data_IF_857156341673
#
_entry.id   IF_857156341673
#
_cell.length_a   1.000
_cell.length_b   1.000
_cell.length_c   1.000
_cell.angle_alpha   90.00
_cell.angle_beta   90.00
_cell.angle_gamma   90.00
#
_symmetry.space_group_name_H-M   'P 1'
#
loop_
_entity.id
_entity.type
_entity.pdbx_description
1 polymer ?
#
# COMPACT_ATOMS: atom_id res chain seq x y z
N UNK A 1 31.66 -21.91 -3.37
CA UNK A 1 31.62 -21.08 -1.81
C UNK A 1 30.87 -21.04 -0.73
N UNK A 2 31.79 -21.08 -0.05
CA UNK A 2 31.24 -21.63 1.73
C UNK A 2 30.73 -19.93 2.16
N UNK A 3 29.10 -20.32 2.13
CA UNK A 3 28.83 -19.27 3.04
C UNK A 3 29.04 -19.33 4.20
N UNK A 4 28.98 -17.75 4.67
CA UNK A 4 29.97 -17.34 5.98
C UNK A 4 28.63 -18.07 7.15
N UNK A 5 29.21 -19.10 8.20
CA UNK A 5 28.42 -19.67 9.03
C UNK A 5 28.03 -18.77 9.75
N UNK A 6 28.75 -17.74 10.07
CA UNK A 6 27.89 -16.80 11.07
C UNK A 6 26.53 -16.29 10.58
N UNK A 7 26.50 -16.21 9.44
CA UNK A 7 25.40 -15.28 8.32
C UNK A 7 24.49 -15.98 8.07
N UNK A 8 23.12 -16.89 8.50
CA UNK A 8 22.32 -17.58 8.20
C UNK A 8 21.19 -16.65 7.18
N UNK A 9 21.44 -16.91 5.85
CA UNK A 9 20.18 -15.72 5.12
C UNK A 9 18.89 -16.70 5.34
N UNK A 10 17.62 -15.75 5.99
CA UNK A 10 16.41 -16.58 6.32
C UNK A 10 16.35 -16.99 7.35
N UNK A 11 17.30 -17.03 8.56
CA UNK A 11 16.96 -17.08 9.83
C UNK A 11 15.44 -15.97 10.31
N UNK A 12 14.63 -16.96 10.83
CA UNK A 12 13.44 -16.27 11.14
C UNK A 12 13.45 -15.48 12.33
N UNK A 13 14.23 -15.44 13.20
CA UNK A 13 14.91 -13.79 14.40
C UNK A 13 15.31 -13.12 13.51
N UNK A 14 16.01 -12.72 12.79
CA UNK A 14 16.70 -11.85 12.18
C UNK A 14 15.70 -11.28 11.06
N UNK A 15 15.03 -12.04 10.34
CA UNK A 15 14.22 -11.59 9.65
C UNK A 15 12.87 -11.14 10.66
N UNK A 16 12.60 -11.47 11.72
CA UNK A 16 11.76 -10.36 12.65
C UNK A 16 12.13 -9.09 13.30
N UNK A 17 13.70 -9.38 13.36
CA UNK A 17 14.52 -8.30 14.29
C UNK A 17 14.36 -6.94 13.01
N UNK A 18 14.85 -7.47 11.78
CA UNK A 18 14.99 -6.39 10.89
C UNK A 18 13.18 -6.06 10.18
N UNK A 19 12.22 -7.07 10.87
CA UNK A 19 10.82 -6.31 10.24
C UNK A 19 10.70 -5.33 12.01
N UNK A 20 10.83 -5.63 12.86
CA UNK A 20 10.42 -4.32 13.78
C UNK A 20 11.16 -3.49 13.71
N UNK A 21 12.61 -3.45 13.12
CA UNK A 21 13.41 -1.78 13.08
C UNK A 21 12.71 -1.26 11.71
N UNK A 22 12.06 -1.63 10.91
CA UNK A 22 11.27 -1.50 9.95
C UNK A 22 9.96 -0.82 10.02
N UNK A 23 8.97 -1.59 11.31
CA UNK A 23 8.08 -1.13 11.61
C UNK A 23 7.93 0.34 12.62
N UNK A 24 9.18 0.01 13.10
CA UNK A 24 9.60 1.40 14.46
C UNK A 24 10.48 2.42 13.42
N UNK A 25 11.11 2.30 12.51
CA UNK A 25 11.44 3.63 11.57
C UNK A 25 10.23 3.76 10.99
N UNK A 26 9.49 3.22 10.37
CA UNK A 26 7.82 4.33 10.11
C UNK A 26 6.86 4.83 10.72
N UNK A 27 7.13 4.17 11.92
CA UNK A 27 6.52 4.81 13.23
C UNK A 27 7.12 6.28 13.34
N UNK A 28 8.17 6.27 13.45
CA UNK A 28 8.81 7.69 13.80
C UNK A 28 9.17 8.29 12.93
N UNK A 29 9.22 8.24 11.36
CA UNK A 29 9.74 8.89 9.91
C UNK A 29 8.63 9.22 9.23
N UNK A 30 7.47 7.87 9.67
CA UNK A 30 5.88 8.32 8.75
C UNK A 30 4.70 9.14 8.67
N UNK A 31 4.14 9.15 8.38
CA UNK A 31 2.63 10.21 8.76
C UNK A 31 1.36 9.05 8.73
N UNK A 32 0.87 9.97 9.56
CA UNK A 32 -0.77 8.81 9.52
C UNK A 32 -1.04 8.91 8.35
N UNK A 33 -1.59 7.89 7.82
CA UNK A 33 -2.89 8.07 6.06
C UNK A 33 -3.53 7.06 6.67
N UNK A 34 -5.34 7.68 6.50
CA UNK A 34 -6.65 7.02 6.53
C UNK A 34 -6.53 5.71 4.93
N UNK A 35 -6.44 4.72 5.03
CA UNK A 35 -6.87 3.68 4.28
C UNK A 35 -8.51 3.23 4.01
N UNK A 36 -9.07 3.94 3.07
CA UNK A 36 -10.46 2.92 2.72
C UNK A 36 -10.59 2.28 1.50
N UNK A 37 -11.25 1.07 1.77
CA UNK A 37 -11.09 -0.05 1.48
C UNK A 37 -12.41 0.17 0.26
N UNK A 38 -11.94 -0.35 -0.98
CA UNK A 38 -13.29 -0.09 -1.79
C UNK A 38 -13.87 -1.45 -1.81
N UNK A 39 -15.32 -1.32 -1.38
CA UNK A 39 -16.23 -2.58 -1.57
C UNK A 39 -17.10 -2.62 -2.60
N UNK A 40 -17.30 -4.23 -2.93
CA UNK A 40 -17.79 -4.02 -4.65
C UNK A 40 -18.99 -4.43 -3.76
N UNK A 41 -20.33 -3.61 -4.81
CA UNK A 41 -21.56 -3.87 -4.63
C UNK A 41 -22.54 -4.71 -5.86
N UNK A 42 -22.89 -5.80 -5.84
CA UNK A 42 -23.53 -6.12 -6.97
C UNK A 42 -22.63 -6.31 -8.23
N UNK A 43 -21.73 -7.25 -7.97
CA UNK A 43 -20.69 -7.72 -9.09
C UNK A 43 -21.61 -9.12 -9.64
N UNK A 44 -21.61 -8.80 -11.02
CA UNK A 44 -22.45 -9.67 -11.87
C UNK A 44 -21.37 -10.99 -12.31
N UNK A 45 -21.32 -11.96 -11.73
CA UNK A 45 -20.74 -12.97 -11.64
C UNK A 45 -20.32 -13.35 -13.15
N UNK A 46 -21.00 -13.48 -13.97
CA UNK A 46 -21.16 -13.77 -15.29
C UNK A 46 -20.24 -13.01 -16.16
N UNK A 47 -20.36 -11.57 -16.42
CA UNK A 47 -19.16 -10.85 -17.14
C UNK A 47 -18.19 -10.26 -15.80
N UNK A 48 -17.71 -10.61 -14.43
CA UNK A 48 -17.28 -9.99 -13.64
C UNK A 48 -17.38 -8.33 -13.91
N UNK A 49 -18.55 -8.12 -13.84
CA UNK A 49 -18.38 -6.36 -14.11
C UNK A 49 -19.12 -5.92 -12.60
N UNK A 50 -18.23 -4.97 -12.08
CA UNK A 50 -18.62 -4.05 -11.33
C UNK A 50 -19.36 -2.90 -11.29
N UNK A 51 -20.62 -3.13 -10.41
CA UNK A 51 -21.33 -2.05 -11.04
C UNK A 51 -21.57 -0.88 -10.23
N UNK A 52 -21.36 -1.33 -8.58
CA UNK A 52 -21.29 -0.28 -8.04
C UNK A 52 -20.39 -0.69 -6.91
N UNK A 53 -19.80 0.80 -6.29
CA UNK A 53 -18.72 0.33 -5.45
C UNK A 53 -19.43 1.43 -4.42
N UNK A 54 -18.61 1.13 -3.01
CA UNK A 54 -18.89 1.95 -1.63
C UNK A 54 -17.14 1.57 -0.83
N UNK A 55 -17.43 3.12 -0.54
CA UNK A 55 -16.44 3.07 0.72
C UNK A 55 -17.00 3.67 1.76
N UNK A 56 -17.12 2.26 2.81
CA UNK A 56 -18.19 2.56 4.15
C UNK A 56 -17.09 2.56 5.30
N UNK A 57 -15.66 1.71 4.84
CA UNK A 57 -14.88 1.80 6.37
C UNK A 57 -13.47 2.74 5.53
N UNK A 58 -12.72 3.11 7.09
CA UNK A 58 -11.76 3.72 7.29
C UNK A 58 -10.42 3.32 8.03
N UNK A 59 -9.40 2.93 7.64
CA UNK A 59 -8.27 2.36 8.80
C UNK A 59 -7.35 3.55 8.93
N UNK A 60 -6.79 3.91 10.11
CA UNK A 60 -5.44 4.30 10.08
C UNK A 60 -4.35 3.63 10.10
N UNK A 61 -3.11 3.95 9.54
CA UNK A 61 -2.26 3.43 9.45
C UNK A 61 -1.01 4.23 9.24
N UNK A 62 0.09 3.89 9.46
CA UNK A 62 1.93 4.72 9.48
C UNK A 62 2.23 4.67 7.91
N UNK A 63 2.43 5.52 7.02
CA UNK A 63 2.86 5.47 6.03
C UNK A 63 4.04 6.53 5.90
N UNK A 64 5.36 5.96 5.02
CA UNK A 64 6.35 7.06 4.69
C UNK A 64 6.31 7.52 3.54
N UNK A 65 6.48 8.75 3.01
CA UNK A 65 6.11 9.39 1.79
C UNK A 65 7.15 9.48 1.47
N UNK A 66 7.55 9.06 0.36
CA UNK A 66 8.43 9.12 -0.54
C UNK A 66 8.82 10.08 -1.17
N UNK A 67 7.99 10.95 -1.48
CA UNK A 67 8.41 12.27 -2.69
C UNK A 67 8.03 13.26 -1.65
N UNK A 68 9.50 14.15 -1.95
CA UNK A 68 9.56 15.16 -0.70
C UNK A 68 8.98 16.73 -1.40
N UNK A 69 9.11 16.85 -2.52
CA UNK A 69 8.40 18.12 -2.93
C UNK A 69 6.85 17.91 -2.93
N UNK A 70 6.48 17.88 -1.94
CA UNK A 70 4.58 17.85 -2.66
C UNK A 70 4.11 16.90 -3.68
N UNK A 71 3.86 16.34 -3.92
CA UNK A 71 3.42 15.11 -4.89
C UNK A 71 4.00 15.33 -6.17
N UNK A 72 4.64 14.24 -6.42
CA UNK A 72 6.00 14.37 -7.34
C UNK A 72 5.03 14.02 -8.81
N UNK A 73 4.07 14.94 -9.68
CA UNK A 73 3.57 14.56 -10.72
C UNK A 73 4.41 14.88 -11.55
N UNK A 74 4.36 13.74 -12.47
CA UNK A 74 4.86 13.38 -13.99
C UNK A 74 5.49 15.17 -14.88
N UNK A 75 4.72 15.95 -14.25
CA UNK A 75 4.56 17.59 -14.75
C UNK A 75 3.25 16.81 -15.86
N UNK A 76 2.76 18.61 -16.47
CA UNK A 76 1.68 18.82 -17.45
C UNK A 76 1.78 17.74 -18.41
N UNK A 77 1.19 16.74 -18.39
CA UNK A 77 0.97 15.45 -19.90
C UNK A 77 0.66 15.95 -20.82
N UNK A 78 1.01 16.53 -22.14
CA UNK A 78 0.86 16.98 -23.24
C UNK A 78 -0.09 16.11 -24.20
N UNK A 79 -1.62 15.73 -24.09
CA UNK A 79 -2.09 14.76 -24.59
C UNK A 79 -3.01 15.06 -25.95
N UNK A 80 -3.69 14.65 -26.80
CA UNK A 80 -4.17 14.93 -28.13
C UNK A 80 -5.20 15.64 -27.69
N UNK A 81 -5.39 15.59 -26.52
CA UNK A 81 -6.89 16.11 -26.36
C UNK A 81 -6.65 16.90 -25.00
N UNK A 82 -5.53 17.52 -24.57
CA UNK A 82 -5.17 18.46 -23.66
C UNK A 82 -4.49 18.32 -22.62
N UNK A 83 -3.95 19.10 -21.51
CA UNK A 83 -3.07 18.96 -20.80
C UNK A 83 -3.98 18.64 -19.45
N UNK A 84 -3.36 17.21 -18.67
CA UNK A 84 -3.85 17.16 -18.03
C UNK A 84 -2.17 16.97 -16.66
N UNK A 85 -3.02 17.49 -15.48
CA UNK A 85 -2.03 17.52 -14.30
C UNK A 85 -2.18 16.03 -13.52
N UNK A 86 -1.14 15.60 -13.19
CA UNK A 86 -1.67 14.53 -12.11
C UNK A 86 -0.60 14.53 -11.05
N UNK A 87 -1.34 14.33 -10.31
CA UNK A 87 -0.20 14.23 -8.67
C UNK A 87 0.18 12.93 -8.90
N UNK A 88 0.63 12.83 -8.30
CA UNK A 88 1.33 11.12 -7.66
C UNK A 88 2.06 11.19 -6.03
N UNK A 89 1.56 10.32 -5.33
CA UNK A 89 1.80 9.98 -4.47
C UNK A 89 2.40 8.62 -3.85
N UNK A 90 3.91 8.99 -3.75
CA UNK A 90 4.23 7.34 -3.13
C UNK A 90 4.23 7.36 -1.51
N UNK A 91 3.96 6.42 -1.34
CA UNK A 91 3.63 6.10 -0.03
C UNK A 91 4.26 4.16 0.46
N UNK A 92 5.06 3.80 1.39
CA UNK A 92 5.60 2.93 1.67
C UNK A 92 5.06 2.93 2.93
N UNK A 93 4.50 1.82 2.91
CA UNK A 93 3.64 0.99 4.43
C UNK A 93 4.49 -0.36 4.87
N UNK A 94 4.23 -0.91 5.94
CA UNK A 94 4.68 -2.56 6.52
C UNK A 94 3.70 -3.38 6.22
N UNK A 95 4.10 -5.07 5.81
CA UNK A 95 3.53 -5.82 5.25
C UNK A 95 2.55 -5.99 6.52
N UNK A 96 3.59 -6.14 7.95
CA UNK A 96 3.21 -6.79 9.34
C UNK A 96 1.74 -5.74 9.87
N UNK A 97 2.08 -4.45 9.48
CA UNK A 97 1.57 -3.99 9.79
C UNK A 97 -0.11 -3.68 9.28
N UNK A 98 -0.32 -3.74 8.21
CA UNK A 98 -0.86 -4.27 7.17
C UNK A 98 -1.52 -5.35 7.21
N UNK A 99 -1.49 -6.18 7.69
CA UNK A 99 -1.75 -7.74 7.97
C UNK A 99 -1.77 -7.44 9.36
N UNK A 100 -1.47 -7.26 10.37
CA UNK A 100 -2.00 -7.25 11.63
C UNK A 100 -3.26 -6.42 11.89
N UNK A 101 -3.54 -5.00 11.40
CA UNK A 101 -4.36 -4.41 11.86
C UNK A 101 -5.57 -3.80 10.87
N UNK A 102 -5.30 -4.44 9.45
CA UNK A 102 -6.42 -4.17 8.55
C UNK A 102 -6.98 -5.53 7.60
N UNK A 103 -6.39 -6.48 7.89
CA UNK A 103 -6.81 -7.77 7.50
C UNK A 103 -7.90 -8.11 7.99
N UNK A 104 -8.14 -8.26 9.20
CA UNK A 104 -8.90 -9.04 10.48
C UNK A 104 -10.28 -7.91 10.05
N UNK A 105 -10.18 -7.02 9.80
CA UNK A 105 -11.37 -5.83 9.75
C UNK A 105 -11.67 -6.67 7.95
N UNK A 106 -11.07 -6.41 7.21
CA UNK A 106 -11.60 -6.37 5.92
C UNK A 106 -11.95 -8.10 5.38
N UNK A 107 -11.30 -9.31 6.36
CA UNK A 107 -11.83 -10.08 6.16
C UNK A 107 -13.50 -10.27 6.65
N UNK A 108 -14.31 -10.09 7.83
CA UNK A 108 -15.19 -9.24 8.44
C UNK A 108 -16.30 -9.17 7.23
N UNK A 109 -15.96 -8.15 5.64
CA UNK A 109 -16.43 -7.28 5.38
C UNK A 109 -16.93 -8.10 3.73
N UNK A 110 -16.02 -9.22 3.10
CA UNK A 110 -16.05 -9.41 1.84
C UNK A 110 -15.48 -10.91 1.85
N UNK A 111 -16.58 -11.81 2.15
CA UNK A 111 -16.70 -13.11 1.93
C UNK A 111 -15.88 -13.57 0.45
N UNK A 112 -15.86 -12.84 -0.44
CA UNK A 112 -16.00 -13.22 -1.90
C UNK A 112 -14.29 -13.05 -2.67
N UNK A 113 -13.63 -12.27 -1.78
CA UNK A 113 -12.20 -11.83 -2.67
C UNK A 113 -11.01 -12.72 -1.91
N UNK A 114 -10.47 -13.07 -2.79
CA UNK A 114 -9.05 -13.91 -2.55
C UNK A 114 -8.11 -13.16 -2.28
N UNK A 115 -8.11 -12.12 -2.38
CA UNK A 115 -6.45 -11.23 -2.13
C UNK A 115 -6.95 -10.07 -0.70
N UNK A 116 -6.91 -10.82 0.19
CA UNK A 116 -7.26 -9.96 1.50
C UNK A 116 -6.04 -9.47 1.89
N UNK A 117 -4.93 -9.97 1.67
CA UNK A 117 -3.46 -9.67 2.32
C UNK A 117 -2.63 -8.71 2.09
N UNK A 118 -3.53 -8.01 1.00
CA UNK A 118 -2.81 -6.72 0.39
C UNK A 118 -3.82 -5.72 0.69
N UNK A 119 -2.90 -4.61 0.67
CA UNK A 119 -3.35 -3.40 -0.33
C UNK A 119 -3.75 -3.28 -1.71
N UNK A 120 -4.81 -3.01 -2.02
CA UNK A 120 -5.09 -3.08 -3.65
C UNK A 120 -5.65 -2.15 -4.55
N UNK A 121 -5.64 -2.28 -5.94
CA UNK A 121 -5.82 -1.09 -6.50
C UNK A 121 -7.22 -1.02 -7.16
N UNK A 122 -7.38 0.61 -6.72
CA UNK A 122 -8.70 1.09 -6.64
C UNK A 122 -9.13 0.98 -5.56
N UNK A 123 -8.45 0.71 -4.86
CA UNK A 123 -8.66 1.53 -2.69
C UNK A 123 -8.21 2.87 -2.63
N UNK A 124 -8.79 3.77 -1.49
CA UNK A 124 -8.11 5.18 -1.01
C UNK A 124 -7.48 5.31 -0.16
N UNK A 125 -6.69 6.55 -0.01
CA UNK A 125 -5.67 6.76 0.54
C UNK A 125 -6.14 8.52 0.68
N UNK A 126 -6.82 8.49 2.63
CA UNK A 126 -7.01 10.06 2.36
C UNK A 126 -5.44 10.51 3.16
N UNK A 127 -4.94 11.65 2.79
CA UNK A 127 -3.67 12.17 3.23
C UNK A 127 -3.75 13.59 4.48
N UNK A 128 -4.11 13.29 5.07
CA UNK A 128 -4.52 14.57 5.89
C UNK A 128 -3.25 15.88 5.62
N UNK A 129 -2.16 15.65 5.34
CA UNK A 129 -1.36 16.55 5.61
C UNK A 129 -1.26 17.40 4.42
N UNK A 130 -1.99 17.06 3.19
CA UNK A 130 -2.39 18.08 2.06
C UNK A 130 -4.04 18.16 1.87
N UNK A 131 -4.69 17.40 2.82
CA UNK A 131 -6.74 16.99 2.89
C UNK A 131 -6.26 16.84 1.77
N UNK A 132 -6.27 16.03 1.02
CA UNK A 132 -6.31 15.52 -0.60
C UNK A 132 -6.52 13.81 -0.16
N UNK A 133 -7.16 13.39 -1.16
CA UNK A 133 -7.92 11.78 -1.71
C UNK A 133 -7.04 11.36 -2.76
N UNK A 134 -6.52 9.91 -2.53
CA UNK A 134 -5.63 9.44 -3.92
C UNK A 134 -6.44 7.92 -4.14
N UNK A 135 -5.99 7.97 -5.57
CA UNK A 135 -6.55 6.66 -5.52
C UNK A 135 -5.52 5.76 -5.54
N UNK A 136 -5.39 3.96 -5.22
CA UNK A 136 -4.10 3.57 -5.38
C UNK A 136 -4.41 2.93 -6.45
N UNK A 137 -3.51 3.72 -7.70
CA UNK A 137 -3.30 2.55 -8.67
C UNK A 137 -2.37 1.79 -9.07
N UNK A 138 -1.59 1.76 -8.36
CA UNK A 138 -0.29 0.39 -8.38
C UNK A 138 0.09 -0.04 -6.95
N UNK A 139 0.46 -1.55 -6.73
CA UNK A 139 0.96 -1.88 -5.42
C UNK A 139 2.27 -2.57 -5.74
N UNK A 140 3.27 -2.12 -5.68
CA UNK A 140 4.50 -2.97 -5.33
C UNK A 140 4.70 -3.61 -4.50
N UNK A 141 5.32 -4.43 -4.34
CA UNK A 141 5.14 -5.84 -3.54
C UNK A 141 6.14 -6.57 -3.32
N UNK A 142 6.65 -6.42 -4.74
CA UNK A 142 8.29 -7.46 -5.19
C UNK A 142 9.40 -6.59 -4.89
N UNK A 143 9.55 -5.43 -4.94
CA UNK A 143 11.16 -4.57 -5.23
C UNK A 143 11.50 -3.92 -4.10
N UNK A 144 10.49 -3.37 -3.06
CA UNK A 144 10.73 -2.18 -2.53
C UNK A 144 11.85 -2.46 -1.18
N UNK A 145 12.17 -3.43 -0.68
CA UNK A 145 13.31 -3.64 -0.07
C UNK A 145 13.31 -5.20 0.45
N UNK A 146 14.01 -6.07 0.19
CA UNK A 146 14.25 -7.36 -0.37
C UNK A 146 15.20 -7.65 0.51
N UNK A 147 15.24 -7.88 1.86
CA UNK A 147 16.54 -8.43 2.94
C UNK A 147 16.31 -9.71 3.25
N UNK A 148 17.63 -10.51 3.86
CA UNK A 148 17.24 -11.58 4.24
C UNK A 148 16.54 -12.62 3.36
N UNK A 149 15.61 -12.79 2.04
CA UNK A 149 15.00 -13.12 1.82
C UNK A 149 13.69 -12.92 1.74
N UNK A 150 13.09 -11.78 2.47
CA UNK A 150 11.92 -11.37 2.35
C UNK A 150 11.49 -9.93 2.24
N UNK A 151 10.70 -9.99 1.60
CA UNK A 151 10.32 -8.33 1.31
C UNK A 151 9.55 -7.95 2.80
N UNK A 152 9.57 -7.08 3.19
CA UNK A 152 8.70 -6.26 4.93
C UNK A 152 7.82 -5.17 4.30
N UNK A 153 8.09 -4.44 2.95
CA UNK A 153 6.50 -3.25 2.97
C UNK A 153 6.40 -3.52 1.23
N UNK A 154 5.31 -2.34 1.69
CA UNK A 154 4.72 -2.46 0.35
C UNK A 154 4.79 -0.86 -0.20
N UNK A 155 5.22 -0.66 -1.41
CA UNK A 155 4.60 0.35 -1.84
C UNK A 155 3.70 0.60 -2.74
N UNK A 156 3.28 2.34 -2.19
CA UNK A 156 1.35 2.36 -3.07
C UNK A 156 2.21 3.40 -3.78
N UNK A 157 1.50 3.55 -5.19
CA UNK A 157 1.54 4.22 -6.58
C UNK A 157 -0.05 5.04 -6.21
N UNK A 158 -0.02 6.35 -5.69
CA UNK A 158 -1.26 6.79 -5.72
C UNK A 158 -1.38 7.47 -6.52
N UNK A 159 -2.59 8.36 -7.43
CA UNK A 159 -2.65 9.39 -8.24
C UNK A 159 -4.35 9.70 -7.37
N UNK A 160 -4.24 11.35 -7.27
CA UNK A 160 -5.37 12.59 -7.32
C UNK A 160 -6.33 12.07 -7.75
#
# INVERSE_FOLDING_TARGET
MALNPFFLQGTSSEQRLVQNLVNEHLRFNGVEVTYIPRKYVNKKTILEEIQTSKFDDNFSIEAYVNNFDGYSGAGDILTKFGVSVRDELILTISKERFEEFIVPFLSVIDESDIVKSRPREGDLVYFPLGERLFEIKYVEHEDPFYQLGKNYVYQLKCEL
#
